data_IF_818162987817
#
_entry.id   IF_818162987817
#
_cell.length_a   1.000
_cell.length_b   1.000
_cell.length_c   1.000
_cell.angle_alpha   90.00
_cell.angle_beta   90.00
_cell.angle_gamma   90.00
#
_symmetry.space_group_name_H-M   'P 1'
#
loop_
_entity.id
_entity.type
_entity.pdbx_description
1 polymer ?
#
# COMPACT_ATOMS: atom_id res chain seq x y z
N UNK A 1 -25.35 5.17 -0.75
CA UNK A 1 -23.78 4.56 -1.13
C UNK A 1 -22.31 5.44 -1.95
N UNK A 2 -21.64 5.98 -1.72
CA UNK A 2 -20.72 6.50 -2.35
C UNK A 2 -19.97 5.40 -3.63
N UNK A 3 -20.79 6.40 -4.83
CA UNK A 3 -19.94 5.68 -6.02
C UNK A 3 -18.77 5.21 -6.06
N UNK A 4 -17.23 5.96 -5.47
CA UNK A 4 -16.01 5.60 -5.79
C UNK A 4 -15.59 5.00 -4.94
N UNK A 5 -16.59 4.11 -3.78
CA UNK A 5 -16.24 2.98 -2.80
C UNK A 5 -16.45 1.74 -3.94
N UNK A 6 -17.74 1.87 -4.72
CA UNK A 6 -18.01 0.84 -5.75
C UNK A 6 -17.21 0.05 -6.86
N UNK A 7 -16.97 1.73 -7.65
CA UNK A 7 -16.02 1.86 -8.74
C UNK A 7 -14.58 2.14 -8.34
N UNK A 8 -13.88 1.72 -6.86
CA UNK A 8 -12.93 1.57 -6.81
C UNK A 8 -12.96 -0.02 -6.48
N UNK A 9 -13.69 -0.93 -5.78
CA UNK A 9 -14.04 -2.43 -5.46
C UNK A 9 -13.91 -2.64 -7.07
N UNK A 10 -15.01 -2.64 -8.12
CA UNK A 10 -14.35 -3.37 -9.27
C UNK A 10 -13.43 -2.91 -10.04
N UNK A 11 -12.70 -2.24 -9.83
CA UNK A 11 -11.44 -1.63 -10.62
C UNK A 11 -9.80 -2.43 -9.87
N UNK A 12 -10.35 -2.99 -8.22
CA UNK A 12 -9.45 -3.76 -7.57
C UNK A 12 -9.81 -5.32 -7.83
N UNK A 13 -10.82 -5.70 -8.40
CA UNK A 13 -11.34 -6.82 -8.98
C UNK A 13 -10.91 -6.89 -10.37
N UNK A 14 -10.78 -6.23 -11.17
CA UNK A 14 -10.39 -6.27 -12.16
C UNK A 14 -9.17 -6.15 -12.38
N UNK A 15 -7.78 -5.45 -11.59
CA UNK A 15 -6.75 -5.88 -11.33
C UNK A 15 -6.08 -7.09 -10.83
N UNK A 16 -7.03 -8.10 -10.03
CA UNK A 16 -6.82 -8.95 -9.06
C UNK A 16 -6.55 -9.76 -10.21
N UNK A 17 -7.80 -10.05 -11.25
CA UNK A 17 -7.62 -10.45 -12.03
C UNK A 17 -6.41 -10.53 -13.09
N UNK A 18 -5.47 -9.64 -13.32
CA UNK A 18 -4.57 -9.33 -14.33
C UNK A 18 -5.00 -9.04 -15.45
N UNK A 19 -6.58 -8.48 -15.33
CA UNK A 19 -7.21 -7.90 -16.80
C UNK A 19 -6.67 -6.89 -17.22
N UNK A 20 -5.64 -5.96 -16.33
CA UNK A 20 -4.82 -4.58 -16.82
C UNK A 20 -4.02 -3.94 -15.52
N UNK A 21 -3.78 -2.61 -15.92
CA UNK A 21 -2.55 -2.06 -14.78
C UNK A 21 -4.07 -1.53 -13.90
N UNK A 22 -3.97 -1.30 -12.99
CA UNK A 22 -4.64 -0.05 -11.85
C UNK A 22 -4.71 1.27 -12.56
N UNK A 23 -3.91 1.77 -12.75
CA UNK A 23 -3.83 2.90 -13.56
C UNK A 23 -5.00 2.79 -14.94
N UNK A 24 -4.64 2.33 -15.65
CA UNK A 24 -5.49 2.18 -16.70
C UNK A 24 -7.05 2.00 -16.34
N UNK A 25 -7.67 1.51 -15.97
CA UNK A 25 -9.08 1.20 -15.19
C UNK A 25 -9.33 2.48 -14.52
N UNK A 26 -8.52 2.84 -13.61
CA UNK A 26 -8.91 4.40 -12.93
C UNK A 26 -8.80 5.35 -14.22
N UNK A 27 -8.59 5.56 -15.15
CA UNK A 27 -8.47 6.59 -16.57
C UNK A 27 -9.57 6.26 -17.33
N UNK A 28 -9.98 5.31 -17.80
CA UNK A 28 -11.33 4.50 -18.48
C UNK A 28 -12.69 4.74 -17.00
N UNK A 29 -12.64 5.22 -15.82
CA UNK A 29 -13.60 5.10 -15.02
C UNK A 29 -14.50 6.39 -15.46
N UNK A 30 -15.87 6.16 -15.30
CA UNK A 30 -16.44 7.56 -15.73
C UNK A 30 -16.35 8.40 -14.47
N UNK A 31 -15.75 8.22 -14.04
CA UNK A 31 -16.04 9.64 -12.29
C UNK A 31 -15.07 10.01 -12.65
N UNK A 32 -15.58 11.76 -12.20
CA UNK A 32 -14.48 12.51 -12.59
C UNK A 32 -13.57 12.74 -11.62
N UNK A 33 -13.42 12.85 -10.09
CA UNK A 33 -12.35 12.82 -9.89
C UNK A 33 -11.45 11.71 -9.54
N UNK A 34 -10.69 11.51 -10.87
CA UNK A 34 -9.34 10.40 -10.93
C UNK A 34 -8.43 10.06 -9.67
N UNK A 35 -8.43 11.21 -8.86
CA UNK A 35 -7.66 11.48 -7.63
C UNK A 35 -7.77 10.82 -6.64
N UNK A 36 -9.40 11.04 -5.54
CA UNK A 36 -9.84 10.17 -4.90
C UNK A 36 -9.94 8.68 -5.12
N UNK A 37 -10.17 8.66 -7.10
CA UNK A 37 -10.11 6.96 -6.95
C UNK A 37 -9.03 6.07 -6.98
N UNK A 38 -7.93 6.83 -7.20
CA UNK A 38 -6.83 6.79 -7.30
C UNK A 38 -5.96 6.29 -5.61
N UNK A 39 -6.34 7.09 -5.03
CA UNK A 39 -6.02 7.43 -3.62
C UNK A 39 -6.72 5.71 -3.26
N UNK A 40 -7.91 6.37 -3.21
CA UNK A 40 -8.52 4.69 -2.54
C UNK A 40 -8.04 3.41 -3.01
N UNK A 41 -7.56 3.10 -4.03
CA UNK A 41 -7.49 1.89 -4.70
C UNK A 41 -5.99 1.83 -4.29
N UNK A 42 -5.58 2.44 -4.35
CA UNK A 42 -3.32 2.26 -3.86
C UNK A 42 -3.58 2.25 -2.52
N UNK A 43 -4.23 2.43 -1.61
CA UNK A 43 -4.45 2.60 -0.09
C UNK A 43 -4.55 1.24 0.10
N UNK A 44 -5.79 0.94 -0.52
CA UNK A 44 -6.41 -0.30 -0.18
C UNK A 44 -5.28 -1.60 -0.29
N UNK A 45 -5.11 -1.55 -1.76
CA UNK A 45 -3.78 -2.27 -2.40
C UNK A 45 -2.23 -2.16 -1.54
N UNK A 46 -2.25 -1.20 -0.99
CA UNK A 46 -1.10 -1.49 0.08
C UNK A 46 -1.37 -2.24 1.57
N UNK A 47 -2.30 -2.30 1.91
CA UNK A 47 -2.88 -2.32 3.45
C UNK A 47 -3.64 -3.57 3.26
N UNK A 48 -3.89 -4.23 1.68
CA UNK A 48 -4.63 -5.52 0.99
C UNK A 48 -4.40 -6.60 2.84
N UNK A 49 -3.40 -7.01 2.24
CA UNK A 49 -2.77 -8.01 3.53
C UNK A 49 -3.84 -8.11 5.08
N UNK A 50 -3.33 -7.27 5.27
CA UNK A 50 -4.20 -6.69 6.65
C UNK A 50 -5.33 -6.81 6.76
N UNK A 51 -6.09 -5.66 5.59
CA UNK A 51 -7.38 -5.86 5.47
C UNK A 51 -8.02 -6.99 5.13
N UNK A 52 -7.38 -8.14 4.74
CA UNK A 52 -7.98 -9.17 4.37
C UNK A 52 -7.84 -10.00 5.50
N UNK A 53 -7.10 -10.17 6.85
CA UNK A 53 -7.09 -10.53 7.79
C UNK A 53 -7.86 -9.86 8.59
N UNK A 54 -8.49 -8.35 8.87
CA UNK A 54 -9.29 -8.03 9.25
C UNK A 54 -10.95 -8.89 9.04
N UNK A 55 -11.06 -8.87 7.58
CA UNK A 55 -12.26 -9.33 7.05
C UNK A 55 -12.58 -10.82 7.27
N UNK A 56 -11.50 -11.75 7.50
CA UNK A 56 -11.48 -13.07 7.52
C UNK A 56 -11.86 -13.40 9.45
N UNK A 57 -11.76 -12.36 10.45
CA UNK A 57 -12.27 -12.17 12.00
C UNK A 57 -13.44 -13.13 11.55
N UNK A 58 -14.52 -13.62 12.43
CA UNK A 58 -15.65 -14.31 12.39
C UNK A 58 -16.58 -12.70 13.06
N UNK A 59 -15.91 -12.16 13.82
CA UNK A 59 -16.98 -11.10 14.10
C UNK A 59 -17.51 -10.25 13.00
N UNK A 60 -16.21 -9.77 12.77
CA UNK A 60 -16.28 -8.84 11.10
C UNK A 60 -16.91 -9.78 9.69
N UNK A 61 -16.55 -11.21 9.78
CA UNK A 61 -17.49 -11.63 9.06
C UNK A 61 -18.93 -11.70 8.73
N UNK A 62 -19.10 -12.45 10.15
CA UNK A 62 -20.68 -12.35 10.75
C UNK A 62 -21.46 -11.20 10.30
N UNK A 63 -20.88 -10.23 11.20
CA UNK A 63 -21.42 -8.82 10.74
C UNK A 63 -21.23 -8.45 9.31
N UNK A 64 -20.77 -8.48 8.31
CA UNK A 64 -20.94 -7.93 7.04
C UNK A 64 -21.72 -9.04 6.09
N UNK A 65 -21.80 -10.03 6.35
CA UNK A 65 -22.96 -11.19 5.73
C UNK A 65 -24.18 -11.11 5.79
N UNK A 66 -24.84 -10.62 7.59
CA UNK A 66 -25.71 -10.12 8.25
C UNK A 66 -26.46 -8.50 7.60
N UNK A 67 -25.41 -7.65 8.10
CA UNK A 67 -26.54 -6.41 8.18
C UNK A 67 -25.76 -5.67 6.47
N UNK A 68 -24.84 -6.03 5.65
CA UNK A 68 -24.49 -5.57 4.40
C UNK A 68 -24.80 -6.09 3.65
N UNK A 69 -25.03 -7.28 3.49
CA UNK A 69 -25.06 -8.53 2.63
C UNK A 69 -24.03 -8.07 1.57
N UNK A 70 -23.11 -8.16 2.01
CA UNK A 70 -21.71 -7.34 0.87
C UNK A 70 -20.88 -8.90 0.35
N UNK A 71 -21.16 -9.25 -0.66
CA UNK A 71 -20.65 -10.46 -1.02
C UNK A 71 -19.16 -10.13 -1.52
N UNK A 72 -19.05 -9.12 -2.18
CA UNK A 72 -17.95 -8.52 -3.18
C UNK A 72 -16.87 -8.39 -2.16
N UNK A 73 -15.42 -9.24 -1.96
CA UNK A 73 -14.18 -9.19 -0.80
C UNK A 73 -13.95 -7.99 -1.53
N UNK A 74 -13.58 -7.52 -2.11
CA UNK A 74 -12.72 -6.00 -2.56
C UNK A 74 -14.14 -4.75 -2.44
N UNK A 75 -15.41 -5.26 -2.44
CA UNK A 75 -15.66 -3.65 -1.82
C UNK A 75 -15.65 -4.07 -0.27
N UNK A 76 -15.61 -5.15 0.20
CA UNK A 76 -15.67 -5.15 1.85
C UNK A 76 -14.09 -4.22 2.33
N UNK A 77 -12.70 -4.91 1.57
CA UNK A 77 -11.57 -4.62 2.02
C UNK A 77 -12.04 -2.60 1.38
N UNK A 78 -12.44 -2.06 0.63
CA UNK A 78 -13.03 -0.43 0.83
C UNK A 78 -13.31 -0.14 1.80
N UNK A 79 -14.57 -0.85 2.43
CA UNK A 79 -15.20 -0.72 3.53
C UNK A 79 -14.46 -0.52 4.63
N UNK A 80 -14.12 -1.43 4.82
CA UNK A 80 -12.93 -1.67 6.25
C UNK A 80 -11.62 -0.53 6.61
N UNK A 81 -11.27 -0.24 5.22
CA UNK A 81 -10.14 0.67 5.08
C UNK A 81 -10.82 2.01 5.17
N UNK A 82 -11.63 2.08 4.41
CA UNK A 82 -12.19 3.90 4.18
C UNK A 82 -12.94 4.02 6.58
N UNK A 83 -13.20 3.01 6.78
CA UNK A 83 -13.96 3.14 8.22
C UNK A 83 -12.75 3.46 9.54
N UNK A 84 -11.53 2.59 9.38
CA UNK A 84 -9.74 2.73 9.66
C UNK A 84 -9.24 3.78 9.27
N UNK A 85 -9.12 3.65 7.93
CA UNK A 85 -7.75 4.60 7.61
C UNK A 85 -8.36 6.32 6.84
N UNK A 86 -9.59 5.84 6.26
CA UNK A 86 -10.05 6.58 5.47
C UNK A 86 -10.68 7.87 6.10
N UNK A 87 -11.60 8.85 5.15
CA UNK A 87 -12.93 9.89 5.48
C UNK A 87 -13.41 9.63 6.50
N UNK A 88 -14.07 8.00 7.26
CA UNK A 88 -14.71 7.56 8.23
C UNK A 88 -14.47 7.15 9.31
N UNK A 89 -12.72 7.50 9.76
CA UNK A 89 -12.09 7.05 10.47
C UNK A 89 -12.12 7.41 11.77
N UNK A 90 -12.53 9.14 11.98
CA UNK A 90 -13.01 10.24 13.02
C UNK A 90 -13.93 10.06 13.38
N UNK A 91 -15.35 10.49 11.83
CA UNK A 91 -16.63 10.07 12.82
C UNK A 91 -17.24 9.87 11.09
N UNK A 92 -17.90 8.80 11.45
CA UNK A 92 -19.05 7.78 10.42
C UNK A 92 -20.23 8.68 10.64
N UNK A 93 -20.89 9.14 9.37
CA UNK A 93 -21.77 10.28 8.97
C UNK A 93 -22.78 10.00 10.24
N UNK A 94 -23.58 11.41 10.31
CA UNK A 94 -24.84 11.30 11.51
C UNK A 94 -26.04 11.69 10.40
N UNK A 95 -25.95 12.26 9.57
CA UNK A 95 -27.09 12.87 8.69
C UNK A 95 -27.85 11.85 8.20
N UNK A 96 -27.48 10.30 8.40
CA UNK A 96 -28.63 9.07 7.61
C UNK A 96 -29.07 8.59 8.71
N UNK A 97 -30.21 8.82 8.40
CA UNK A 97 -31.18 8.31 9.40
C UNK A 97 -31.80 6.52 9.13
N UNK A 98 -30.43 6.34 8.11
CA UNK A 98 -30.66 4.88 7.38
C UNK A 98 -30.11 3.68 8.56
N UNK A 99 -31.19 2.53 8.38
CA UNK A 99 -30.19 1.63 8.62
C UNK A 99 -29.17 0.88 8.63
N UNK A 100 -28.30 1.40 7.33
CA UNK A 100 -27.13 1.53 6.54
C UNK A 100 -25.89 2.10 7.36
N UNK A 101 -26.65 3.18 7.83
CA UNK A 101 -25.50 4.23 8.72
C UNK A 101 -25.10 3.40 10.14
N UNK A 102 -26.49 2.96 10.36
CA UNK A 102 -26.25 2.12 11.88
C UNK A 102 -25.32 1.06 12.11
N UNK A 103 -25.56 0.60 10.76
CA UNK A 103 -24.42 -1.05 10.63
C UNK A 103 -23.02 -0.47 10.33
N UNK A 104 -23.15 0.56 9.32
CA UNK A 104 -21.67 0.85 9.64
C UNK A 104 -20.96 1.45 10.89
N UNK A 105 -21.57 2.58 11.80
CA UNK A 105 -21.22 2.82 13.16
C UNK A 105 -20.57 1.40 13.97
N UNK A 106 -21.95 0.17 13.65
CA UNK A 106 -21.77 -1.11 14.11
C UNK A 106 -20.27 -1.70 14.21
N UNK A 107 -20.34 -1.44 12.87
CA UNK A 107 -19.04 -2.12 11.97
C UNK A 107 -17.67 -1.27 12.45
N UNK A 108 -17.84 -0.08 12.63
CA UNK A 108 -16.79 0.55 12.86
C UNK A 108 -16.06 -0.03 14.41
N UNK A 109 -17.19 -0.05 15.40
CA UNK A 109 -16.55 -0.52 16.76
C UNK A 109 -16.16 -2.11 16.69
N UNK A 110 -16.41 -2.72 15.71
CA UNK A 110 -16.35 -3.99 15.76
C UNK A 110 -14.74 -3.89 15.48
N UNK A 111 -14.42 -3.39 14.22
CA UNK A 111 -13.52 -3.34 13.47
C UNK A 111 -12.25 -2.87 14.60
N UNK A 112 -12.63 -1.46 15.31
CA UNK A 112 -11.65 -0.66 16.31
C UNK A 112 -11.22 -1.77 17.14
N UNK A 113 -12.33 -2.97 17.61
CA UNK A 113 -11.60 -4.07 18.71
C UNK A 113 -10.93 -4.66 18.11
N UNK A 114 -11.17 -5.30 16.77
CA UNK A 114 -10.68 -6.50 16.10
C UNK A 114 -9.24 -6.11 16.04
N UNK A 115 -8.93 -4.51 15.45
CA UNK A 115 -7.89 -4.01 14.74
C UNK A 115 -6.86 -4.34 16.30
N UNK A 116 -7.74 -3.97 17.34
CA UNK A 116 -6.69 -3.65 18.75
C UNK A 116 -5.99 -5.34 19.15
N UNK A 117 -7.04 -6.30 18.84
CA UNK A 117 -6.54 -7.40 18.88
C UNK A 117 -5.28 -8.22 18.18
N UNK A 118 -5.49 -7.70 16.83
CA UNK A 118 -4.30 -7.90 15.96
C UNK A 118 -3.01 -7.45 16.24
N UNK A 119 -3.27 -6.19 16.54
CA UNK A 119 -2.12 -5.40 16.97
C UNK A 119 -1.37 -6.05 18.25
N UNK A 120 -2.10 -6.92 19.20
CA UNK A 120 -1.82 -7.70 20.15
C UNK A 120 -1.15 -8.61 19.80
N UNK A 121 -1.39 -9.10 18.76
CA UNK A 121 -0.99 -10.50 17.90
C UNK A 121 0.19 -10.46 17.18
N UNK A 122 0.52 -9.09 17.47
CA UNK A 122 1.72 -8.65 16.32
C UNK A 122 2.05 -8.11 15.03
N UNK A 123 0.44 -8.33 14.52
CA UNK A 123 0.24 -8.06 13.52
C UNK A 123 -0.21 -6.30 13.04
N UNK A 124 0.36 -5.54 12.66
CA UNK A 124 0.29 -4.11 12.08
C UNK A 124 0.01 -4.17 11.21
N UNK A 125 -0.81 -2.74 11.06
CA UNK A 125 -1.47 -2.37 9.48
C UNK A 125 -0.24 -1.52 8.53
N UNK A 126 1.14 -1.68 9.16
CA UNK A 126 2.32 -1.12 8.68
C UNK A 126 3.32 -2.50 8.21
N UNK A 127 2.48 -3.41 8.62
CA UNK A 127 2.83 -5.16 8.05
C UNK A 127 3.53 -4.97 6.82
N UNK A 128 4.38 -5.19 6.51
CA UNK A 128 4.85 -5.13 5.47
C UNK A 128 4.36 -6.51 4.78
N UNK A 129 3.88 -6.47 3.12
CA UNK A 129 3.58 -8.07 2.80
C UNK A 129 5.09 -8.49 2.29
N UNK A 130 4.87 -10.14 2.05
CA UNK A 130 6.37 -10.41 1.55
C UNK A 130 6.30 -10.23 0.20
N UNK A 131 5.63 -9.33 -0.36
CA UNK A 131 6.06 -8.74 -1.66
C UNK A 131 6.87 -7.40 -1.59
N UNK A 132 6.56 -6.90 -0.51
CA UNK A 132 6.73 -5.66 0.18
C UNK A 132 8.05 -5.97 1.09
N UNK A 133 8.40 -6.60 1.65
CA UNK A 133 9.57 -7.05 2.35
C UNK A 133 10.90 -7.58 1.32
N UNK A 134 10.54 -7.82 0.25
CA UNK A 134 11.35 -8.40 -0.84
C UNK A 134 11.93 -7.20 -1.82
N UNK A 135 10.84 -6.31 -1.91
CA UNK A 135 10.92 -5.00 -2.71
C UNK A 135 11.48 -4.21 -1.47
N UNK A 136 11.87 -3.86 -0.62
CA UNK A 136 12.55 -3.34 0.37
C UNK A 136 13.84 -3.81 0.26
N UNK A 137 14.40 -4.67 -0.34
CA UNK A 137 15.60 -5.16 -0.60
C UNK A 137 15.83 -5.24 -1.80
N UNK A 138 15.37 -4.52 -2.52
CA UNK A 138 15.52 -4.38 -3.59
C UNK A 138 16.46 -3.44 -3.89
N UNK A 139 17.82 -3.09 -4.87
CA UNK A 139 18.40 -2.08 -4.62
C UNK A 139 17.94 -0.41 -5.47
N UNK A 140 17.95 0.13 -5.15
CA UNK A 140 17.03 1.81 -5.65
C UNK A 140 18.25 2.51 -6.49
N UNK A 141 17.60 2.43 -8.01
CA UNK A 141 18.42 2.91 -8.69
C UNK A 141 18.50 5.14 -9.04
N UNK A 142 19.39 5.32 -9.32
CA UNK A 142 19.27 7.11 -9.08
C UNK A 142 19.81 7.26 -10.39
N UNK A 143 19.34 7.87 -11.37
CA UNK A 143 20.49 7.97 -12.39
C UNK A 143 20.71 10.11 -12.41
N UNK A 144 21.74 9.95 -12.19
CA UNK A 144 22.41 11.30 -12.86
C UNK A 144 22.21 12.32 -13.93
N UNK A 145 21.32 13.32 -13.98
CA UNK A 145 21.13 13.87 -15.03
C UNK A 145 22.78 15.01 -15.17
N UNK A 146 23.59 14.56 -16.33
CA UNK A 146 24.74 15.01 -16.14
C UNK A 146 24.74 16.72 -17.44
N UNK A 147 23.30 16.38 -17.39
CA UNK A 147 23.19 18.03 -18.18
C UNK A 147 23.13 19.19 -17.11
N UNK A 148 22.48 18.61 -15.82
CA UNK A 148 21.91 19.69 -14.86
C UNK A 148 23.16 19.67 -13.88
N UNK A 149 24.26 18.50 -13.62
CA UNK A 149 25.03 18.02 -12.58
C UNK A 149 26.12 17.48 -13.06
N UNK A 150 27.12 17.93 -12.85
CA UNK A 150 28.53 17.10 -12.71
C UNK A 150 28.56 15.55 -11.69
N UNK A 151 28.90 14.20 -12.39
CA UNK A 151 28.76 12.98 -11.94
C UNK A 151 29.57 13.38 -10.00
N UNK A 152 30.45 14.12 -9.95
CA UNK A 152 31.17 14.11 -9.06
C UNK A 152 30.31 15.25 -7.49
N UNK A 153 29.91 15.98 -8.74
CA UNK A 153 28.89 16.86 -7.54
C UNK A 153 27.90 16.25 -6.79
N UNK A 154 27.11 14.93 -7.62
CA UNK A 154 26.11 14.44 -7.31
C UNK A 154 26.32 13.18 -5.96
N UNK A 155 27.54 12.56 -6.39
CA UNK A 155 28.52 11.81 -5.74
C UNK A 155 28.43 12.52 -4.15
N UNK A 156 29.44 13.82 -4.15
CA UNK A 156 29.12 14.46 -2.94
C UNK A 156 28.20 15.03 -2.26
N UNK A 157 27.04 15.07 -2.88
CA UNK A 157 25.94 15.38 -2.50
C UNK A 157 25.06 14.16 -1.88
N UNK A 158 25.25 13.09 -2.34
CA UNK A 158 25.18 11.90 -2.14
C UNK A 158 25.77 11.31 -0.55
N UNK A 159 26.80 11.40 -0.53
CA UNK A 159 27.71 11.29 0.66
C UNK A 159 27.68 12.42 1.35
N UNK A 160 26.90 13.48 1.55
CA UNK A 160 26.78 14.50 2.32
C UNK A 160 25.51 13.85 2.67
N UNK A 161 24.40 13.09 2.11
CA UNK A 161 23.29 13.06 2.84
C UNK A 161 23.44 11.73 3.19
N UNK A 162 24.19 10.92 3.81
CA UNK A 162 24.99 9.22 4.44
C UNK A 162 25.02 8.55 3.53
N UNK A 163 25.16 8.42 2.00
CA UNK A 163 25.15 7.53 0.88
C UNK A 163 26.70 7.36 1.03
N UNK A 164 27.13 5.95 1.13
CA UNK A 164 28.17 5.39 0.76
C UNK A 164 28.90 4.84 -0.61
N UNK A 165 29.56 5.43 -1.18
CA UNK A 165 30.03 5.32 -3.32
C UNK A 165 30.62 3.76 -2.67
N UNK A 166 29.71 2.50 -3.49
CA UNK A 166 30.37 1.47 -3.25
C UNK A 166 30.88 0.78 -4.81
N UNK A 167 31.75 0.97 -5.20
CA UNK A 167 32.86 0.43 -6.43
C UNK A 167 33.02 -0.75 -6.48
N UNK A 168 32.38 -1.49 -7.57
CA UNK A 168 32.21 -2.97 -7.39
C UNK A 168 32.64 -3.09 -8.70
N UNK A 169 33.56 -3.96 -8.44
CA UNK A 169 34.62 -4.63 -9.72
C UNK A 169 33.97 -5.44 -10.57
N UNK A 170 33.10 -5.93 -10.50
CA UNK A 170 32.00 -7.06 -11.14
C UNK A 170 30.62 -6.89 -10.83
N UNK A 171 29.81 -7.41 -11.73
CA UNK A 171 28.36 -7.39 -11.21
C UNK A 171 27.97 -8.63 -10.54
N UNK A 172 27.08 -7.33 -9.55
CA UNK A 172 26.42 -8.25 -8.14
C UNK A 172 25.55 -9.08 -8.58
N UNK A 173 25.41 -10.22 -8.45
CA UNK A 173 24.37 -11.38 -8.28
C UNK A 173 23.53 -10.62 -7.02
N UNK A 174 21.72 -10.81 -7.00
CA UNK A 174 20.90 -10.43 -6.11
C UNK A 174 21.36 -10.85 -4.68
N UNK A 175 21.75 -12.56 -4.76
CA UNK A 175 22.36 -12.74 -3.66
C UNK A 175 23.78 -12.24 -3.29
N UNK A 176 24.49 -11.95 -4.03
CA UNK A 176 25.92 -11.02 -3.13
C UNK A 176 25.35 -9.58 -2.92
N UNK A 177 24.29 -8.99 -3.42
CA UNK A 177 23.76 -7.89 -2.94
C UNK A 177 23.44 -7.66 -1.35
N UNK A 178 22.43 -8.43 -1.22
CA UNK A 178 21.81 -9.00 -0.29
C UNK A 178 22.93 -8.84 1.14
N UNK A 179 23.76 -9.67 0.93
CA UNK A 179 24.88 -10.04 1.71
C UNK A 179 26.07 -8.75 2.21
N UNK A 180 26.23 -7.67 0.91
CA UNK A 180 26.83 -6.62 1.43
C UNK A 180 25.95 -5.39 1.97
N UNK A 181 24.93 -5.90 1.79
CA UNK A 181 23.64 -4.91 2.27
C UNK A 181 23.44 -5.14 4.41
N UNK A 182 23.61 -6.32 4.15
CA UNK A 182 23.62 -7.15 5.77
C UNK A 182 24.77 -6.75 6.93
N UNK A 183 25.71 -6.48 5.87
CA UNK A 183 27.29 -6.38 6.65
C UNK A 183 27.96 -4.89 6.73
N UNK A 184 26.57 -3.98 6.12
CA UNK A 184 26.50 -2.26 6.16
C UNK A 184 25.80 -2.00 7.59
N UNK A 185 26.78 -1.21 8.29
CA UNK A 185 25.90 0.07 9.43
C UNK A 185 24.54 0.84 8.79
N UNK A 186 24.72 1.16 7.64
CA UNK A 186 24.24 1.81 6.75
C UNK A 186 23.38 1.16 5.77
N UNK A 187 22.20 1.33 5.49
CA UNK A 187 22.01 0.89 4.22
C UNK A 187 21.74 1.58 2.81
N UNK A 188 22.26 2.79 3.00
CA UNK A 188 22.48 3.81 2.13
C UNK A 188 23.84 3.71 1.12
N UNK A 189 23.26 2.34 0.17
CA UNK A 189 24.54 2.26 -0.77
C UNK A 189 24.10 2.60 -2.27
N UNK A 190 24.99 3.49 -2.82
CA UNK A 190 24.79 3.62 -4.43
C UNK A 190 26.22 2.81 -5.08
N UNK A 191 25.54 2.79 -6.31
CA UNK A 191 26.74 2.06 -7.22
C UNK A 191 26.78 2.99 -8.31
N UNK A 192 28.09 2.49 -9.04
CA UNK A 192 28.95 3.37 -10.11
C UNK A 192 28.55 3.14 -11.27
N UNK A 193 27.89 4.39 -11.58
CA UNK A 193 27.58 4.29 -13.50
C UNK A 193 28.24 3.39 -14.36
N UNK A 194 29.38 3.51 -14.02
CA UNK A 194 30.24 3.01 -15.33
C UNK A 194 30.61 0.98 -15.04
N UNK A 195 29.85 0.80 -14.54
CA UNK A 195 29.54 -0.62 -15.07
C UNK A 195 29.04 -1.12 -16.22
N UNK A 196 28.78 -0.17 -16.85
CA UNK A 196 27.90 -0.53 -17.99
C UNK A 196 28.37 -0.26 -19.11
N UNK A 197 29.75 -0.10 -19.36
CA UNK A 197 30.88 0.25 -20.57
C UNK A 197 31.64 -1.12 -20.40
#
# INVERSE_FOLDING_TARGET
>A
MNFYHAEAAEILNKAAKKEGSLRRFIYESKLKDKKVLLKICCEVAKHRHWLQQLACRPAVQTFLARELSCGDSSYQLVLIFELLHGKWKRKVPTNGNGQHWTALRQLKSILDEESDLLLKDGVSSESLSPAESSASLLPRYVRVNTVRMAFTQAVELLERDGWCLCRLKKRITPSKYRRLVSTLESPKIYVDPHIYD
#
